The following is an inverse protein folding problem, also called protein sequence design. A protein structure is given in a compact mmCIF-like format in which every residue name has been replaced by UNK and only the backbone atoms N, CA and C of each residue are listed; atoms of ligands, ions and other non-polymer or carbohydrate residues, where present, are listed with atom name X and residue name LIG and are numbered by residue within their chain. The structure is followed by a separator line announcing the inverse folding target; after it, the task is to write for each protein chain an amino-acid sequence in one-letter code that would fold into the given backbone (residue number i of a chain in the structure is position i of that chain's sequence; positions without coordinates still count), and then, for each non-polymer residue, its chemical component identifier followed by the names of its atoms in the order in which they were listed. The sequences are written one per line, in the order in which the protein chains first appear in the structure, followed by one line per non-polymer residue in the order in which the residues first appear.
data_IF_631084389436
#
_entry.id   IF_631084389436
#
_cell.length_a   1.000
_cell.length_b   1.000
_cell.length_c   1.000
_cell.angle_alpha   90.00
_cell.angle_beta   90.00
_cell.angle_gamma   90.00
#
_symmetry.space_group_name_H-M   'P 1'
#
loop_
_entity.id
_entity.type
_entity.pdbx_description
1 polymer ?
#
# COMPACT_ATOMS: atom_id res chain seq x y z
N UNK A 1 -48.83 9.24 -12.76
CA UNK A 1 -48.52 9.91 -11.20
C UNK A 1 -47.84 11.11 -11.45
N UNK A 2 -48.20 12.39 -10.69
CA UNK A 2 -47.75 13.77 -10.61
C UNK A 2 -46.48 13.42 -10.06
N UNK A 3 -45.26 14.51 -10.50
CA UNK A 3 -44.17 14.72 -9.43
C UNK A 3 -44.32 16.25 -8.82
N UNK A 4 -43.69 16.33 -7.89
CA UNK A 4 -43.41 17.75 -7.29
C UNK A 4 -42.05 18.06 -7.82
N UNK A 5 -42.31 19.02 -8.33
CA UNK A 5 -41.47 20.29 -8.81
C UNK A 5 -41.13 21.62 -8.02
N UNK A 6 -39.87 22.02 -7.84
CA UNK A 6 -39.17 23.21 -7.17
C UNK A 6 -39.38 23.91 -8.52
N UNK A 7 -40.20 25.30 -7.94
CA UNK A 7 -40.17 26.26 -9.01
C UNK A 7 -39.15 27.64 -8.76
N UNK A 8 -38.04 27.24 -9.63
CA UNK A 8 -37.01 27.87 -10.01
C UNK A 8 -36.95 30.02 -9.67
N UNK A 9 -36.38 30.58 -9.16
CA UNK A 9 -36.43 31.60 -9.55
C UNK A 9 -36.42 31.90 -10.71
N UNK A 10 -36.87 33.07 -11.49
CA UNK A 10 -36.49 32.89 -12.77
C UNK A 10 -35.72 34.46 -13.38
N UNK A 11 -35.67 35.10 -12.25
CA UNK A 11 -34.32 36.36 -12.24
C UNK A 11 -33.59 36.55 -11.65
N UNK A 12 -32.29 36.74 -11.85
CA UNK A 12 -31.16 37.01 -10.72
C UNK A 12 -30.22 35.89 -10.84
N UNK A 13 -29.21 36.05 -10.00
CA UNK A 13 -28.14 34.61 -9.92
C UNK A 13 -28.14 34.26 -8.51
N UNK A 14 -27.71 32.91 -9.01
CA UNK A 14 -26.77 32.15 -7.69
C UNK A 14 -25.46 32.51 -7.48
N UNK A 15 -25.02 33.47 -6.05
CA UNK A 15 -23.97 33.60 -6.13
C UNK A 15 -23.20 32.99 -4.67
N UNK A 16 -21.92 32.40 -5.07
CA UNK A 16 -21.72 31.72 -3.41
C UNK A 16 -19.88 31.71 -3.74
N UNK A 17 -19.15 31.73 -3.27
CA UNK A 17 -18.08 31.92 -2.80
C UNK A 17 -17.50 30.56 -2.75
N UNK A 18 -16.94 29.89 -3.67
CA UNK A 18 -16.49 28.47 -2.75
C UNK A 18 -14.71 28.72 -2.55
N UNK A 19 -14.39 27.87 -1.64
CA UNK A 19 -13.02 27.82 -0.77
C UNK A 19 -12.14 27.25 -1.73
N UNK A 20 -12.41 26.30 -2.73
CA UNK A 20 -11.17 26.02 -3.65
C UNK A 20 -11.22 26.33 -5.20
N UNK A 21 -12.43 26.37 -5.69
CA UNK A 21 -12.72 27.27 -7.02
C UNK A 21 -13.23 29.10 -7.04
N UNK A 22 -13.51 29.78 -5.95
CA UNK A 22 -13.38 30.87 -5.53
C UNK A 22 -14.54 31.22 -6.11
N UNK A 23 -14.71 32.34 -6.90
CA UNK A 23 -16.55 33.23 -6.83
C UNK A 23 -17.05 32.40 -7.77
N UNK A 24 -18.30 32.27 -7.62
CA UNK A 24 -19.24 30.60 -8.46
C UNK A 24 -20.26 31.87 -8.67
N UNK A 25 -20.53 32.41 -9.98
CA UNK A 25 -21.99 32.73 -10.46
C UNK A 25 -22.47 32.10 -11.28
N UNK A 26 -23.96 32.12 -11.25
CA UNK A 26 -24.68 31.17 -12.28
C UNK A 26 -25.99 31.79 -12.41
N UNK A 27 -26.74 32.52 -13.20
CA UNK A 27 -27.86 32.82 -13.85
C UNK A 27 -28.90 32.23 -13.56
N UNK A 28 -29.93 32.38 -12.80
CA UNK A 28 -31.22 31.10 -12.13
C UNK A 28 -32.21 30.90 -13.78
N UNK A 29 -31.68 31.66 -14.99
CA UNK A 29 -32.03 31.25 -16.41
C UNK A 29 -31.69 30.27 -17.09
N UNK A 30 -30.64 29.78 -16.18
CA UNK A 30 -29.45 28.18 -16.12
C UNK A 30 -30.14 27.32 -15.83
N UNK A 31 -31.09 27.85 -14.65
CA UNK A 31 -31.82 26.47 -13.86
C UNK A 31 -33.15 26.42 -13.82
N UNK A 32 -33.33 25.07 -14.08
CA UNK A 32 -34.53 24.29 -14.37
C UNK A 32 -35.36 24.23 -12.96
N UNK A 33 -36.93 24.21 -13.25
CA UNK A 33 -37.54 23.87 -12.08
C UNK A 33 -37.49 22.08 -11.85
N UNK A 34 -36.55 21.95 -11.04
CA UNK A 34 -36.01 20.45 -10.90
C UNK A 34 -36.99 19.91 -10.35
N UNK A 35 -37.03 17.87 -10.54
CA UNK A 35 -38.15 17.33 -9.39
C UNK A 35 -37.52 17.00 -8.30
N UNK A 36 -38.42 17.58 -6.97
CA UNK A 36 -38.39 17.87 -5.62
C UNK A 36 -38.58 16.10 -5.04
N UNK A 37 -40.01 15.83 -5.83
CA UNK A 37 -40.67 14.33 -5.36
C UNK A 37 -41.34 13.65 -6.17
N UNK A 38 -40.75 12.38 -6.01
CA UNK A 38 -41.33 11.17 -7.17
C UNK A 38 -43.39 11.20 -7.01
N UNK A 39 -43.35 9.81 -8.22
CA UNK A 39 -45.00 10.12 -7.81
C UNK A 39 -44.92 9.42 -6.68
N UNK A 40 -44.14 8.75 -5.87
CA UNK A 40 -44.21 7.90 -4.71
C UNK A 40 -44.21 8.61 -3.53
N UNK A 41 -43.77 9.94 -3.71
CA UNK A 41 -43.18 10.65 -2.54
C UNK A 41 -41.83 10.76 -1.81
N UNK A 42 -41.33 10.04 -2.60
CA UNK A 42 -40.09 9.31 -2.77
C UNK A 42 -39.37 11.01 -2.90
N UNK A 43 -38.20 11.49 -1.99
CA UNK A 43 -37.11 12.49 -2.40
C UNK A 43 -36.30 13.17 -3.78
N UNK A 44 -35.69 13.60 -4.14
CA UNK A 44 -34.69 13.30 -5.07
C UNK A 44 -33.52 13.88 -4.58
N UNK A 45 -32.24 13.51 -4.91
CA UNK A 45 -30.93 13.68 -4.26
C UNK A 45 -30.84 15.52 -3.67
N UNK A 46 -31.03 16.07 -4.91
CA UNK A 46 -30.80 17.66 -4.29
C UNK A 46 -32.00 18.08 -3.53
N UNK A 47 -32.66 17.59 -3.32
CA UNK A 47 -33.82 18.14 -2.08
C UNK A 47 -33.36 17.36 -0.51
N UNK A 48 -33.13 15.71 -0.55
CA UNK A 48 -32.90 15.73 0.69
C UNK A 48 -31.33 15.72 0.68
N UNK A 49 -30.50 16.16 0.78
CA UNK A 49 -29.46 16.70 0.96
C UNK A 49 -29.53 17.66 1.64
N UNK A 50 -29.97 18.69 0.79
CA UNK A 50 -30.41 19.57 1.70
C UNK A 50 -31.01 19.97 3.21
N UNK A 51 -32.41 18.51 3.24
CA UNK A 51 -32.86 18.82 4.42
C UNK A 51 -31.95 18.33 5.52
N UNK A 52 -31.58 16.81 4.84
CA UNK A 52 -30.32 16.11 5.85
C UNK A 52 -28.48 17.41 6.40
N UNK A 53 -28.47 18.02 5.88
CA UNK A 53 -27.58 19.00 5.99
C UNK A 53 -28.02 20.25 6.64
N UNK A 54 -29.56 20.38 6.40
CA UNK A 54 -29.88 21.37 7.35
C UNK A 54 -29.79 20.90 9.04
N UNK A 55 -31.11 19.72 9.07
CA UNK A 55 -31.08 19.27 10.13
C UNK A 55 -29.77 18.31 10.85
N UNK A 56 -29.05 17.98 10.43
CA UNK A 56 -27.55 17.97 11.00
C UNK A 56 -26.50 18.98 11.43
N UNK A 57 -26.93 20.27 11.20
CA UNK A 57 -26.35 21.76 10.89
C UNK A 57 -24.89 21.61 10.20
N UNK A 58 -24.86 20.97 9.03
CA UNK A 58 -23.32 21.07 8.47
C UNK A 58 -23.00 22.43 7.61
N UNK A 59 -21.52 22.58 8.39
CA UNK A 59 -21.40 23.83 8.44
C UNK A 59 -20.47 24.08 7.13
N UNK A 60 -20.10 22.85 6.21
CA UNK A 60 -19.16 22.80 5.24
C UNK A 60 -19.65 21.72 4.33
N UNK A 61 -19.99 21.59 3.29
CA UNK A 61 -19.80 20.63 2.42
C UNK A 61 -18.57 21.02 1.45
N UNK A 62 -17.95 19.41 1.62
CA UNK A 62 -16.38 19.29 1.16
C UNK A 62 -16.63 18.06 0.10
N UNK A 63 -16.58 17.98 -1.30
CA UNK A 63 -16.93 17.13 -2.49
C UNK A 63 -16.43 17.26 -3.74
N UNK A 64 -16.41 16.52 -4.74
CA UNK A 64 -16.00 16.18 -5.95
C UNK A 64 -16.62 17.44 -6.69
N UNK A 65 -15.85 18.22 -7.58
CA UNK A 65 -16.02 19.18 -8.84
C UNK A 65 -16.90 19.01 -9.55
N UNK A 66 -17.32 17.38 -9.84
CA UNK A 66 -18.58 17.28 -10.67
C UNK A 66 -19.77 17.11 -9.98
N UNK A 67 -19.76 17.47 -8.40
CA UNK A 67 -20.99 18.57 -7.90
C UNK A 67 -21.40 20.01 -8.28
N UNK A 68 -20.62 20.52 -9.05
CA UNK A 68 -20.69 21.88 -8.61
C UNK A 68 -21.78 22.70 -9.57
N UNK A 69 -22.69 21.89 -10.41
CA UNK A 69 -23.58 22.22 -10.82
C UNK A 69 -24.74 21.77 -10.23
N UNK A 70 -24.37 21.06 -9.20
CA UNK A 70 -25.96 20.53 -8.40
C UNK A 70 -26.08 22.13 -7.23
N UNK A 71 -24.73 22.42 -6.76
CA UNK A 71 -24.65 23.53 -5.69
C UNK A 71 -25.57 24.82 -5.77
N UNK A 72 -25.93 25.26 -7.06
CA UNK A 72 -26.82 26.48 -7.44
C UNK A 72 -28.19 26.22 -7.21
N UNK A 73 -28.93 25.05 -7.48
CA UNK A 73 -30.15 24.76 -7.18
C UNK A 73 -30.11 24.49 -5.57
N UNK A 74 -29.12 23.35 -5.45
CA UNK A 74 -29.30 23.69 -3.48
C UNK A 74 -29.09 24.93 -2.97
N UNK A 75 -28.66 25.78 -3.07
CA UNK A 75 -28.53 27.08 -2.30
C UNK A 75 -30.22 27.80 -2.63
N UNK A 76 -30.71 27.59 -3.69
CA UNK A 76 -32.11 27.70 -3.87
C UNK A 76 -33.35 27.07 -3.01
N UNK A 77 -33.14 25.88 -3.24
CA UNK A 77 -33.82 25.04 -2.07
C UNK A 77 -33.60 25.40 -0.56
N UNK A 78 -32.21 25.55 -0.14
CA UNK A 78 -32.36 26.43 1.36
C UNK A 78 -32.93 27.66 1.32
N UNK A 79 -32.62 28.63 0.20
CA UNK A 79 -33.12 29.72 0.65
C UNK A 79 -35.26 29.79 0.72
N UNK A 80 -35.28 28.64 -0.14
CA UNK A 80 -36.55 28.57 0.13
C UNK A 80 -37.38 28.17 0.94
N UNK A 81 -36.39 27.15 1.56
CA UNK A 81 -36.42 26.64 3.24
C UNK A 81 -36.50 27.57 4.74
N UNK A 82 -35.92 29.50 3.86
CA UNK A 82 -35.57 30.19 5.14
C UNK A 82 -34.31 29.70 6.07
N UNK A 83 -33.54 28.79 5.35
CA UNK A 83 -31.98 28.61 5.70
C UNK A 83 -31.48 28.68 5.27
N UNK A 84 -29.65 28.91 6.39
CA UNK A 84 -28.59 29.40 5.07
C UNK A 84 -27.88 28.24 4.41
N UNK A 85 -26.88 28.44 3.54
CA UNK A 85 -26.47 27.49 2.83
C UNK A 85 -24.60 27.27 3.81
N UNK A 86 -24.76 26.33 3.46
CA UNK A 86 -23.04 25.73 3.69
C UNK A 86 -22.08 26.53 3.43
N UNK A 87 -20.67 26.60 3.43
CA UNK A 87 -19.51 26.99 3.11
C UNK A 87 -19.55 25.67 2.51
N UNK A 88 -19.09 26.27 1.03
CA UNK A 88 -18.53 25.14 -0.16
C UNK A 88 -17.31 24.67 -0.31
N UNK A 89 -16.94 23.88 -0.99
CA UNK A 89 -15.64 23.56 -1.42
C UNK A 89 -15.77 21.89 -2.15
N UNK A 90 -14.94 22.65 -3.72
CA UNK A 90 -15.55 21.59 -4.73
C UNK A 90 -14.04 21.40 -4.88
N UNK A 91 -13.75 20.21 -4.23
CA UNK A 91 -12.05 19.98 -4.94
C UNK A 91 -12.00 18.69 -6.62
N UNK A 92 -10.51 18.79 -7.37
CA UNK A 92 -10.87 18.59 -8.42
C UNK A 92 -10.98 16.95 -8.49
N UNK A 93 -11.78 16.36 -9.52
CA UNK A 93 -11.67 15.32 -9.48
C UNK A 93 -10.04 14.59 -9.53
N UNK A 94 -9.79 12.91 -9.70
CA UNK A 94 -8.56 12.12 -9.79
C UNK A 94 -8.60 11.28 -10.70
N UNK A 95 -7.70 11.76 -11.54
CA UNK A 95 -7.04 11.01 -12.89
C UNK A 95 -7.03 9.64 -12.69
N UNK A 96 -7.29 8.87 -13.77
CA UNK A 96 -6.28 7.84 -14.37
C UNK A 96 -5.07 8.10 -15.11
N UNK A 97 -4.56 7.34 -15.54
CA UNK A 97 -3.07 7.25 -16.07
C UNK A 97 -3.08 7.39 -17.63
N UNK A 98 -5.11 7.04 -18.19
CA UNK A 98 -5.66 7.77 -19.46
C UNK A 98 -6.08 9.13 -18.91
N UNK A 99 -5.80 9.93 -18.23
CA UNK A 99 -6.71 10.91 -17.85
C UNK A 99 -8.24 11.16 -18.27
N UNK A 100 -8.69 10.02 -17.84
CA UNK A 100 -10.24 10.33 -17.55
C UNK A 100 -10.55 9.79 -15.90
N UNK A 101 -11.61 10.14 -15.76
CA UNK A 101 -11.76 9.97 -14.11
C UNK A 101 -11.07 8.54 -13.53
N UNK A 102 -10.97 8.49 -12.33
CA UNK A 102 -10.47 7.41 -11.89
C UNK A 102 -11.58 6.51 -11.49
N UNK A 103 -11.84 5.78 -11.90
CA UNK A 103 -12.75 4.60 -11.76
C UNK A 103 -12.64 2.66 -11.77
N UNK A 104 -13.20 2.31 -11.51
CA UNK A 104 -12.92 0.73 -11.00
C UNK A 104 -12.28 -0.52 -12.10
N UNK A 105 -12.24 0.52 -13.46
CA UNK A 105 -11.07 0.08 -14.70
C UNK A 105 -9.89 0.12 -14.18
N UNK A 106 -9.45 1.11 -13.16
CA UNK A 106 -7.82 1.65 -12.88
C UNK A 106 -7.65 1.35 -12.10
N UNK A 107 -8.16 0.17 -11.68
CA UNK A 107 -7.55 -0.97 -10.02
C UNK A 107 -8.27 -0.33 -8.68
N UNK A 108 -8.46 0.96 -8.28
CA UNK A 108 -8.38 1.16 -6.96
C UNK A 108 -9.72 1.76 -7.05
N UNK A 109 -10.87 1.48 -6.08
CA UNK A 109 -12.41 2.04 -5.95
C UNK A 109 -12.87 2.04 -4.69
N UNK A 110 -12.20 1.51 -3.18
CA UNK A 110 -12.05 1.25 -2.41
C UNK A 110 -10.61 1.49 -1.26
N UNK A 111 -10.98 2.15 -0.36
CA UNK A 111 -9.61 2.39 0.44
C UNK A 111 -9.47 1.38 1.32
N UNK A 112 -10.18 0.38 1.28
CA UNK A 112 -9.93 -0.80 2.06
C UNK A 112 -9.02 -1.88 0.78
N UNK A 113 -9.22 -1.52 -0.07
CA UNK A 113 -8.42 -2.38 -1.16
C UNK A 113 -6.91 -2.24 -1.42
N UNK A 114 -6.74 -1.04 -1.04
CA UNK A 114 -5.09 -0.60 -0.94
C UNK A 114 -4.92 -1.26 0.02
N UNK A 115 -5.56 -1.44 1.56
CA UNK A 115 -4.77 -2.46 2.65
C UNK A 115 -4.56 -3.65 2.17
N UNK A 116 -5.73 -4.46 1.63
CA UNK A 116 -5.97 -5.63 0.91
C UNK A 116 -4.27 -5.85 -0.14
N UNK A 117 -3.96 -4.60 -1.16
CA UNK A 117 -3.18 -4.94 -1.55
C UNK A 117 -1.51 -4.23 -0.78
N UNK A 118 -1.65 -3.88 0.14
CA UNK A 118 -0.48 -4.10 1.22
C UNK A 118 -0.15 -2.76 1.51
N UNK A 119 -0.95 -1.70 1.07
CA UNK A 119 -0.35 -0.23 1.37
C UNK A 119 -0.12 0.11 3.16
N UNK A 120 0.43 0.33 3.55
CA UNK A 120 -0.05 1.05 5.02
C UNK A 120 -0.97 2.20 5.02
N UNK A 121 -1.43 2.81 6.21
CA UNK A 121 -2.49 3.96 6.39
C UNK A 121 -1.84 5.18 5.95
N UNK A 122 -0.65 5.27 6.49
CA UNK A 122 0.22 6.33 6.44
C UNK A 122 1.04 7.09 5.52
N UNK A 123 1.08 6.12 4.67
CA UNK A 123 1.36 6.08 3.05
C UNK A 123 0.57 6.22 2.60
N UNK A 124 -1.01 6.26 2.19
CA UNK A 124 -1.91 6.01 1.33
C UNK A 124 -2.49 7.85 1.65
N UNK A 125 -2.37 7.97 3.03
CA UNK A 125 -2.74 9.04 3.49
C UNK A 125 -1.97 10.49 3.26
N UNK A 126 -0.34 10.35 2.82
CA UNK A 126 0.24 11.18 2.70
C UNK A 126 0.15 11.20 1.15
N UNK A 127 -0.22 10.13 0.23
CA UNK A 127 -0.39 10.10 -1.05
C UNK A 127 -1.55 11.00 -1.42
N UNK A 128 -2.72 10.42 -1.01
CA UNK A 128 -3.75 11.12 -1.52
C UNK A 128 -3.99 13.12 -0.91
N UNK A 129 -3.22 13.69 0.39
CA UNK A 129 -3.60 14.75 0.67
C UNK A 129 -2.65 15.55 -0.48
N UNK A 130 -1.27 14.92 -0.91
CA UNK A 130 -0.08 15.39 -2.18
C UNK A 130 -1.04 15.21 -3.43
N UNK A 131 -2.03 14.39 -3.63
CA UNK A 131 -2.75 14.52 -4.92
C UNK A 131 -3.79 15.92 -5.04
N UNK A 132 -3.40 16.60 -4.24
CA UNK A 132 -4.55 18.23 -4.60
C UNK A 132 -4.09 19.03 -3.73
N UNK A 133 -3.13 19.45 -2.80
CA UNK A 133 -2.69 19.93 -2.36
C UNK A 133 -1.13 19.89 -2.23
N UNK A 134 -0.51 21.00 -1.62
CA UNK A 134 0.95 20.72 -1.80
C UNK A 134 1.40 21.88 -0.77
N UNK A 135 3.07 21.84 0.09
CA UNK A 135 3.65 22.86 1.21
C UNK A 135 4.61 22.31 0.69
N UNK A 136 5.20 24.06 -0.14
CA UNK A 136 6.63 23.83 -1.06
C UNK A 136 6.88 22.23 -1.42
N UNK A 137 7.95 22.54 -1.63
CA UNK A 137 8.77 21.17 -2.15
C UNK A 137 8.93 19.31 -1.36
N UNK A 138 7.92 19.55 0.09
CA UNK A 138 7.89 18.78 0.75
C UNK A 138 7.09 17.28 0.21
N UNK A 139 7.64 16.06 0.55
CA UNK A 139 6.70 14.60 0.02
C UNK A 139 6.32 14.59 0.75
N UNK A 140 6.72 13.99 1.80
CA UNK A 140 6.78 12.89 2.79
C UNK A 140 6.08 13.88 4.56
N UNK A 141 5.08 13.87 4.96
CA UNK A 141 4.10 14.24 5.93
C UNK A 141 4.26 13.33 6.91
N UNK A 142 4.14 13.50 8.53
CA UNK A 142 3.19 13.17 9.56
C UNK A 142 1.93 12.92 9.01
N UNK A 143 1.27 12.55 10.17
CA UNK A 143 -0.16 12.72 10.74
C UNK A 143 -0.43 14.20 11.11
N UNK A 144 0.43 14.08 12.27
CA UNK A 144 0.55 15.71 12.74
C UNK A 144 1.10 16.46 11.76
N UNK A 145 1.65 17.08 11.00
CA UNK A 145 2.43 17.76 10.23
C UNK A 145 1.05 17.91 9.31
N UNK A 146 0.82 17.01 8.39
CA UNK A 146 -0.76 17.25 7.69
C UNK A 146 -1.23 18.19 8.47
N UNK A 147 -1.98 17.63 9.42
CA UNK A 147 -2.85 18.42 10.49
C UNK A 147 -2.71 20.09 10.62
N UNK A 148 -1.40 20.38 10.80
CA UNK A 148 -0.71 21.49 11.49
C UNK A 148 -0.98 22.46 9.98
N UNK A 149 -0.38 21.98 9.06
CA UNK A 149 0.38 22.82 7.69
C UNK A 149 -1.11 22.59 6.92
N UNK A 150 -2.48 21.77 6.23
CA UNK A 150 -3.52 21.20 5.36
C UNK A 150 -4.39 22.87 5.62
N UNK A 151 -4.51 23.19 4.74
CA UNK A 151 -5.59 24.24 4.54
C UNK A 151 -6.58 23.73 3.48
N UNK A 152 -7.89 23.78 3.37
CA UNK A 152 -8.54 23.73 2.11
C UNK A 152 -8.61 24.70 1.20
N UNK A 153 -7.91 26.01 1.50
CA UNK A 153 -7.86 26.85 0.66
C UNK A 153 -6.65 26.92 -0.21
N UNK A 154 -5.84 25.87 0.19
CA UNK A 154 -4.35 25.56 -0.82
C UNK A 154 -4.79 24.73 -1.66
N UNK A 155 -6.24 23.82 -1.87
CA UNK A 155 -6.40 22.64 -2.77
C UNK A 155 -6.60 23.40 -3.64
N UNK A 156 -5.32 22.55 -4.80
CA UNK A 156 -5.11 22.73 -6.51
C UNK A 156 -6.68 22.82 -6.78
N UNK A 157 -7.01 23.70 -7.97
CA UNK A 157 -7.94 23.40 -8.47
C UNK A 157 -8.31 22.92 -9.96
N UNK A 158 -6.44 22.11 -10.41
CA UNK A 158 -5.91 21.47 -11.43
C UNK A 158 -6.79 19.46 -10.91
N UNK A 159 -7.15 19.38 -11.53
CA UNK A 159 -6.98 17.41 -11.25
C UNK A 159 -5.42 17.08 -11.36
N UNK A 160 -5.46 15.97 -10.89
CA UNK A 160 -4.27 15.60 -10.59
C UNK A 160 -4.54 13.76 -11.24
N UNK A 161 -3.47 14.10 -11.72
CA UNK A 161 -3.36 11.89 -11.76
C UNK A 161 -3.01 11.10 -10.58
N UNK A 162 -3.61 9.40 -10.87
CA UNK A 162 -2.97 8.72 -9.75
C UNK A 162 -1.54 7.92 -10.62
N UNK A 163 -0.95 8.28 -9.65
CA UNK A 163 0.35 7.77 -10.42
C UNK A 163 1.15 6.46 -9.17
N UNK A 164 1.07 5.30 -9.11
CA UNK A 164 1.03 3.77 -8.65
C UNK A 164 2.42 3.96 -8.27
N UNK A 165 3.24 4.12 -8.88
CA UNK A 165 4.95 4.27 -8.75
C UNK A 165 5.12 5.30 -7.82
N UNK A 166 4.32 6.03 -7.37
CA UNK A 166 4.98 7.25 -6.32
C UNK A 166 4.24 6.31 -5.01
N UNK A 167 3.28 6.06 -5.46
CA UNK A 167 2.27 5.58 -4.05
C UNK A 167 3.48 4.29 -3.38
N UNK A 168 3.39 3.47 -4.35
CA UNK A 168 4.65 2.33 -4.35
C UNK A 168 5.81 2.92 -3.57
N UNK A 169 6.68 3.61 -3.85
CA UNK A 169 7.87 4.70 -3.76
C UNK A 169 7.55 5.63 -1.95
N UNK A 170 5.78 5.93 -1.43
CA UNK A 170 5.73 6.22 -0.34
C UNK A 170 5.54 5.22 0.23
N UNK A 171 4.79 4.04 -0.20
CA UNK A 171 4.93 2.67 0.86
C UNK A 171 6.17 2.38 1.46
N UNK A 172 7.02 2.21 0.29
CA UNK A 172 8.07 1.85 0.69
C UNK A 172 9.16 2.53 1.87
N UNK A 173 9.16 3.88 1.35
CA UNK A 173 9.20 4.83 2.02
C UNK A 173 8.98 4.71 3.60
N UNK A 174 7.65 4.41 3.81
CA UNK A 174 6.81 4.52 5.09
C UNK A 174 7.41 3.32 6.07
N UNK A 175 7.20 1.77 5.21
CA UNK A 175 7.61 0.63 5.52
C UNK A 175 9.13 0.43 6.36
N UNK A 176 10.29 1.33 5.70
CA UNK A 176 11.13 1.74 6.60
C UNK A 176 11.50 2.19 7.38
N UNK A 177 10.62 3.67 7.40
CA UNK A 177 11.33 4.58 8.15
C UNK A 177 10.41 4.53 9.75
N UNK A 178 9.17 4.14 9.60
CA UNK A 178 8.35 3.55 10.77
C UNK A 178 8.88 2.16 11.59
N UNK A 179 8.48 2.31 12.94
CA UNK A 179 8.67 1.45 14.11
C UNK A 179 8.57 0.07 12.65
N UNK A 180 9.34 -1.39 13.27
CA UNK A 180 9.30 -2.08 12.70
C UNK A 180 7.83 -2.96 13.56
N UNK A 181 7.55 -2.99 14.43
CA UNK A 181 6.96 -3.43 15.38
C UNK A 181 5.76 -2.72 15.39
N UNK A 182 5.08 -1.24 14.59
CA UNK A 182 4.22 -0.76 13.91
C UNK A 182 3.80 -1.06 12.71
N UNK A 183 4.94 -1.83 11.54
CA UNK A 183 4.56 -2.24 10.44
C UNK A 183 3.95 -3.57 10.20
N UNK A 184 4.92 -4.24 11.58
CA UNK A 184 4.65 -5.76 11.90
C UNK A 184 2.93 -5.96 12.15
N UNK A 185 2.22 -5.03 13.01
CA UNK A 185 0.46 -4.97 12.93
C UNK A 185 0.19 -5.04 11.63
N UNK A 186 0.37 -4.35 10.79
CA UNK A 186 -0.37 -3.85 9.51
C UNK A 186 -0.12 -5.64 8.47
N UNK A 187 1.36 -5.70 8.87
CA UNK A 187 1.79 -7.22 8.12
C UNK A 187 0.93 -8.44 8.45
N UNK A 188 0.76 -8.76 9.93
CA UNK A 188 0.13 -9.71 10.51
C UNK A 188 -1.52 -10.09 9.50
N UNK A 189 -2.08 -9.16 9.33
CA UNK A 189 -3.01 -9.20 8.33
C UNK A 189 -2.62 -9.43 6.72
N UNK A 190 -2.05 -9.27 6.30
CA UNK A 190 -1.27 -9.78 5.20
C UNK A 190 -0.95 -11.21 5.14
N UNK A 191 -0.39 -11.92 6.25
CA UNK A 191 0.02 -13.17 6.66
C UNK A 191 -0.99 -14.04 6.81
N UNK A 192 -2.53 -13.30 7.59
CA UNK A 192 -3.34 -13.75 7.94
C UNK A 192 -4.68 -14.41 6.37
N UNK A 193 -4.30 -12.80 5.88
CA UNK A 193 -5.00 -13.48 4.12
C UNK A 193 -4.45 -14.38 3.39
N UNK A 194 -3.18 -14.60 3.35
CA UNK A 194 -2.53 -15.12 2.61
C UNK A 194 -1.98 -16.79 2.96
N UNK A 195 -3.22 -16.85 4.57
CA UNK A 195 -3.01 -18.35 5.32
C UNK A 195 -2.19 -18.67 5.24
N UNK A 196 -0.74 -17.85 5.53
CA UNK A 196 0.38 -18.18 6.35
C UNK A 196 0.45 -18.26 7.97
N UNK A 197 0.63 -19.26 8.55
CA UNK A 197 0.72 -19.32 10.11
C UNK A 197 2.22 -18.78 10.02
N UNK A 198 2.24 -18.01 11.28
CA UNK A 198 3.30 -17.49 12.14
C UNK A 198 3.96 -17.82 13.14
N UNK A 199 3.66 -18.91 13.26
CA UNK A 199 4.12 -19.77 14.94
C UNK A 199 5.23 -20.73 14.77
N UNK A 200 5.95 -20.79 14.03
CA UNK A 200 7.17 -21.17 13.78
C UNK A 200 8.28 -20.67 13.07
N UNK A 201 8.22 -19.50 12.72
CA UNK A 201 9.33 -18.69 11.88
C UNK A 201 9.63 -17.00 12.59
N UNK A 202 10.42 -16.29 11.74
CA UNK A 202 10.94 -14.83 12.78
C UNK A 202 9.80 -14.41 13.30
N UNK A 203 9.93 -13.72 14.19
CA UNK A 203 9.00 -12.28 14.39
C UNK A 203 8.83 -11.36 13.29
N UNK A 204 7.65 -11.16 12.98
CA UNK A 204 6.92 -9.82 11.98
C UNK A 204 7.97 -8.52 11.47
N UNK A 205 8.58 -8.23 13.28
CA UNK A 205 9.04 -6.96 13.27
C UNK A 205 11.12 -7.45 12.59
N UNK A 206 11.32 -8.45 13.19
CA UNK A 206 12.79 -8.95 12.53
C UNK A 206 12.65 -9.08 10.75
N UNK A 207 11.27 -9.61 10.23
CA UNK A 207 11.25 -9.82 8.86
C UNK A 207 10.90 -8.27 8.22
N UNK A 208 10.09 -7.55 8.96
CA UNK A 208 10.03 -6.19 8.09
C UNK A 208 11.13 -5.56 8.53
N UNK A 209 12.56 -5.30 9.42
CA UNK A 209 13.63 -5.13 9.74
C UNK A 209 14.83 -5.31 8.37
N UNK A 210 14.29 -6.56 7.36
CA UNK A 210 15.26 -7.05 6.41
C UNK A 210 14.52 -6.56 5.29
N UNK A 211 13.07 -7.13 5.05
CA UNK A 211 12.55 -6.98 3.37
C UNK A 211 12.02 -5.61 3.06
N UNK A 212 11.61 -4.58 4.49
CA UNK A 212 11.17 -3.41 3.72
C UNK A 212 11.82 -2.24 2.63
N UNK A 213 13.62 -2.89 2.26
CA UNK A 213 13.87 -2.41 1.46
C UNK A 213 13.58 -3.52 0.26
N UNK A 214 12.91 -4.61 -0.05
CA UNK A 214 13.15 -5.23 -1.25
C UNK A 214 11.70 -5.41 -1.46
N UNK A 215 10.92 -5.09 -1.19
CA UNK A 215 9.42 -4.90 -1.38
C UNK A 215 8.62 -3.81 -1.01
N UNK A 216 7.57 -3.53 -2.17
CA UNK A 216 6.64 -2.33 -2.20
C UNK A 216 5.60 -2.51 -1.56
N UNK A 217 4.82 -3.76 -1.01
CA UNK A 217 4.00 -3.68 -0.36
C UNK A 217 3.94 -4.71 0.93
N UNK A 218 2.80 -4.30 1.42
CA UNK A 218 3.32 -5.57 2.87
C UNK A 218 2.41 -6.73 2.24
N UNK A 219 2.13 -6.69 0.87
CA UNK A 219 1.51 -7.95 0.45
C UNK A 219 2.44 -8.90 -0.29
N UNK A 220 3.22 -8.44 -0.89
CA UNK A 220 4.46 -8.75 -1.25
C UNK A 220 5.90 -9.53 -0.16
N UNK A 221 5.58 -8.90 0.67
CA UNK A 221 6.26 -9.04 1.98
C UNK A 221 6.15 -10.43 2.26
N UNK A 222 4.74 -10.19 2.32
CA UNK A 222 3.93 -12.05 3.29
C UNK A 222 4.13 -12.99 2.19
N UNK A 223 3.84 -12.53 1.00
CA UNK A 223 4.32 -13.83 0.03
C UNK A 223 5.98 -14.43 -0.03
N UNK A 224 7.11 -12.96 -0.56
CA UNK A 224 8.29 -13.60 0.05
C UNK A 224 8.61 -13.64 0.38
N UNK A 225 8.12 -13.72 1.76
CA UNK A 225 8.39 -14.24 3.28
C UNK A 225 7.99 -15.80 3.72
N UNK A 226 7.00 -16.43 3.33
CA UNK A 226 6.65 -17.67 2.85
C UNK A 226 7.08 -18.65 3.66
N UNK A 227 8.26 -18.54 2.72
CA UNK A 227 9.51 -20.17 2.99
C UNK A 227 10.24 -19.66 3.98
N UNK A 228 10.35 -18.44 5.38
CA UNK A 228 10.30 -18.48 6.71
C UNK A 228 10.07 -19.17 7.38
N UNK A 229 8.30 -19.71 6.88
CA UNK A 229 7.25 -20.11 7.99
C UNK A 229 6.53 -21.69 7.86
N UNK A 230 7.03 -21.64 6.12
CA UNK A 230 6.21 -22.96 5.57
C UNK A 230 7.28 -23.76 5.14
N UNK A 231 8.63 -23.49 5.15
CA UNK A 231 9.58 -24.34 4.01
C UNK A 231 9.36 -24.24 2.56
N UNK A 232 10.03 -25.16 1.79
CA UNK A 232 9.62 -25.28 0.48
C UNK A 232 9.76 -26.82 0.60
N UNK A 233 8.82 -27.44 -0.38
CA UNK A 233 9.12 -28.64 -1.02
C UNK A 233 10.26 -29.37 -1.95
N UNK A 234 10.00 -28.77 -2.99
CA UNK A 234 10.92 -29.04 -4.06
C UNK A 234 11.78 -27.48 -4.65
N UNK A 235 13.30 -28.17 -4.78
CA UNK A 235 14.10 -26.61 -5.62
C UNK A 235 13.74 -26.30 -6.68
N UNK A 236 13.46 -25.01 -7.02
CA UNK A 236 13.68 -24.29 -8.45
C UNK A 236 14.77 -25.27 -9.10
N UNK A 237 14.00 -26.15 -10.32
CA UNK A 237 15.29 -26.66 -10.97
C UNK A 237 16.08 -25.73 -12.10
N UNK A 238 16.22 -24.75 -12.23
CA UNK A 238 17.38 -23.41 -12.60
C UNK A 238 17.69 -23.22 -11.38
N UNK A 239 17.82 -23.06 -10.08
CA UNK A 239 18.47 -23.04 -9.18
C UNK A 239 19.41 -23.92 -8.67
N UNK A 240 18.57 -25.11 -8.56
CA UNK A 240 19.21 -25.97 -8.59
C UNK A 240 20.38 -26.66 -9.75
N UNK A 241 20.01 -26.43 -10.51
CA UNK A 241 20.58 -27.00 -11.84
C UNK A 241 21.77 -25.83 -11.78
N UNK A 242 21.68 -24.71 -11.98
CA UNK A 242 22.87 -23.43 -11.70
C UNK A 242 24.23 -23.37 -10.47
N UNK A 243 23.10 -24.05 -9.46
CA UNK A 243 23.95 -24.02 -7.87
C UNK A 243 24.21 -25.04 -7.29
N UNK A 244 23.29 -25.81 -7.22
CA UNK A 244 23.77 -27.51 -6.61
C UNK A 244 24.10 -29.07 -7.30
N UNK A 245 25.42 -28.14 -7.71
CA UNK A 245 26.23 -28.95 -8.50
C UNK A 245 27.31 -29.71 -7.58
N UNK A 246 27.63 -31.26 -8.27
CA UNK A 246 28.91 -31.78 -7.56
C UNK A 246 29.71 -30.59 -6.75
N UNK A 247 30.55 -29.87 -7.02
CA UNK A 247 31.53 -28.68 -6.63
C UNK A 247 30.69 -27.94 -5.34
N UNK A 248 29.44 -27.83 -5.36
CA UNK A 248 28.87 -27.28 -4.19
C UNK A 248 28.72 -28.17 -2.72
N UNK A 249 28.96 -29.50 -3.10
CA UNK A 249 29.46 -30.43 -1.85
C UNK A 249 30.32 -29.93 -0.69
N UNK A 250 31.84 -29.34 -0.92
CA UNK A 250 32.29 -29.23 -0.26
C UNK A 250 32.12 -28.02 0.75
N UNK A 251 31.93 -26.50 -0.22
CA UNK A 251 30.94 -25.90 0.79
C UNK A 251 30.22 -25.59 1.35
N UNK A 252 29.02 -26.23 1.06
CA UNK A 252 27.75 -26.67 2.18
C UNK A 252 28.34 -27.60 3.09
N UNK A 253 29.15 -28.56 3.10
CA UNK A 253 30.06 -29.60 4.48
C UNK A 253 30.40 -28.63 4.97
N UNK A 254 31.48 -27.67 4.63
CA UNK A 254 32.16 -26.56 5.43
C UNK A 254 30.98 -25.96 6.73
N UNK A 255 30.39 -25.67 5.39
CA UNK A 255 29.51 -24.28 5.92
C UNK A 255 28.33 -25.48 7.14
N UNK A 256 28.13 -26.23 6.94
CA UNK A 256 27.32 -27.28 8.23
C UNK A 256 28.04 -27.12 9.59
N UNK A 257 29.37 -28.05 8.99
CA UNK A 257 29.91 -28.11 9.79
C UNK A 257 30.19 -26.60 11.19
N UNK A 258 30.22 -25.70 10.58
CA UNK A 258 30.43 -24.13 11.00
C UNK A 258 29.47 -23.80 11.99
N UNK A 259 28.52 -24.04 11.11
CA UNK A 259 26.82 -23.39 11.26
C UNK A 259 26.30 -24.59 12.77
N UNK A 260 26.87 -25.50 12.96
CA UNK A 260 26.42 -26.73 14.18
C UNK A 260 27.31 -26.30 14.99
N UNK A 261 28.40 -25.43 15.09
CA UNK A 261 29.56 -25.39 16.18
C UNK A 261 28.66 -23.81 16.73
N UNK A 262 28.31 -22.93 16.27
CA UNK A 262 27.76 -21.48 15.91
C UNK A 262 26.59 -21.45 17.34
N UNK A 263 27.63 -20.73 18.44
CA UNK A 263 25.87 -20.31 19.36
C UNK A 263 24.90 -19.28 19.16
N UNK A 264 25.98 -18.28 18.75
CA UNK A 264 24.78 -16.96 18.66
C UNK A 264 24.49 -16.76 17.19
N UNK A 265 23.20 -16.89 17.00
CA UNK A 265 22.52 -17.12 15.52
C UNK A 265 22.31 -15.90 15.59
N UNK A 266 23.32 -14.70 15.51
CA UNK A 266 22.94 -13.78 14.92
C UNK A 266 23.45 -12.67 13.57
N UNK A 267 23.41 -11.84 12.52
CA UNK A 267 23.51 -11.55 11.53
C UNK A 267 24.63 -11.39 11.31
N UNK A 268 25.47 -10.74 12.57
CA UNK A 268 26.62 -10.72 12.17
C UNK A 268 27.97 -11.85 12.50
N UNK A 269 27.94 -12.64 13.72
CA UNK A 269 28.38 -13.53 13.55
C UNK A 269 28.26 -15.22 11.96
N UNK A 270 26.68 -14.53 11.90
CA UNK A 270 26.55 -15.62 10.64
C UNK A 270 27.26 -15.50 9.32
N UNK A 271 27.34 -13.78 9.39
CA UNK A 271 28.43 -12.90 8.23
C UNK A 271 29.87 -13.88 8.36
N UNK A 272 30.31 -13.64 9.25
CA UNK A 272 31.80 -13.76 9.57
C UNK A 272 31.82 -15.13 9.52
N UNK A 273 31.02 -16.55 9.75
CA UNK A 273 31.13 -17.65 9.29
C UNK A 273 31.31 -18.12 8.07
N UNK A 274 30.43 -17.32 7.23
CA UNK A 274 30.46 -17.21 5.82
C UNK A 274 31.52 -16.22 5.19
N UNK A 275 32.24 -15.53 5.71
CA UNK A 275 33.56 -15.47 5.36
C UNK A 275 34.49 -15.88 5.24
N UNK A 276 34.63 -16.62 6.28
CA UNK A 276 35.88 -17.59 6.87
C UNK A 276 35.51 -19.10 5.86
N UNK A 277 34.41 -19.53 5.71
CA UNK A 277 34.49 -20.94 4.90
C UNK A 277 34.86 -20.09 3.56
N UNK A 278 34.55 -19.27 2.96
CA UNK A 278 35.41 -18.89 1.47
C UNK A 278 36.09 -18.84 1.29
N UNK A 279 37.00 -17.91 2.44
CA UNK A 279 38.67 -17.75 2.70
C UNK A 279 39.45 -18.99 2.77
N UNK A 280 38.77 -20.14 3.72
CA UNK A 280 39.54 -21.22 3.96
C UNK A 280 39.50 -22.26 2.68
N UNK A 281 38.61 -22.35 1.78
CA UNK A 281 38.40 -23.16 0.74
C UNK A 281 39.08 -22.28 -0.35
N UNK A 282 39.61 -20.88 -0.41
CA UNK A 282 40.18 -20.21 -1.55
C UNK A 282 39.36 -19.98 -2.42
N UNK A 283 37.71 -19.86 -2.21
CA UNK A 283 36.66 -19.29 -3.40
C UNK A 283 36.03 -18.00 -3.03
N UNK A 284 35.56 -17.75 -3.90
CA UNK A 284 34.59 -16.48 -4.16
C UNK A 284 33.31 -16.58 -3.48
N UNK A 285 32.77 -15.34 -2.61
CA UNK A 285 31.52 -15.77 -1.74
C UNK A 285 30.48 -16.28 -2.77
N UNK A 286 30.29 -16.30 -3.45
CA UNK A 286 29.14 -16.30 -4.48
C UNK A 286 29.09 -18.09 -4.73
N UNK A 287 30.29 -18.76 -4.32
CA UNK A 287 30.52 -20.29 -4.73
C UNK A 287 29.79 -20.83 -3.27
N UNK A 288 29.70 -19.98 -2.10
CA UNK A 288 29.35 -20.59 -0.96
C UNK A 288 28.01 -19.90 -0.56
N UNK A 289 27.77 -18.58 -1.04
CA UNK A 289 26.20 -17.89 -0.67
C UNK A 289 24.95 -18.42 -1.81
N UNK A 290 25.73 -18.69 -2.83
CA UNK A 290 24.34 -19.50 -3.43
C UNK A 290 23.86 -20.91 -3.27
N UNK A 291 25.03 -21.40 -3.11
CA UNK A 291 24.12 -23.28 -2.92
C UNK A 291 23.64 -22.67 -1.55
N UNK A 292 23.93 -22.07 -0.82
CA UNK A 292 23.31 -22.15 0.65
C UNK A 292 21.91 -21.80 0.51
N UNK A 293 21.92 -20.54 -0.17
CA UNK A 293 20.70 -19.88 -0.04
C UNK A 293 19.64 -20.94 -1.71
N UNK A 294 20.01 -21.23 -1.72
CA UNK A 294 18.80 -22.83 -2.54
C UNK A 294 18.68 -23.57 -1.51
N UNK A 295 20.05 -24.05 -0.91
CA UNK A 295 19.63 -24.75 0.26
C UNK A 295 18.54 -24.70 1.47
N UNK A 296 18.82 -22.97 1.45
CA UNK A 296 17.63 -22.75 2.65
C UNK A 296 15.87 -22.36 2.04
N UNK A 297 16.26 -21.81 0.96
CA UNK A 297 14.95 -21.10 0.43
C UNK A 297 14.52 -22.23 -0.72
N UNK A 298 15.15 -23.03 -1.19
CA UNK A 298 14.40 -23.37 -2.49
C UNK A 298 15.10 -22.69 -3.80
N UNK A 299 15.23 -21.90 -3.66
CA UNK A 299 14.92 -20.56 -4.61
C UNK A 299 16.86 -19.96 -4.79
N UNK A 300 16.92 -19.31 -5.96
CA UNK A 300 18.27 -18.37 -6.24
C UNK A 300 18.19 -17.27 -5.73
N UNK A 301 16.99 -16.51 -4.74
CA UNK A 301 16.28 -14.88 -4.61
C UNK A 301 16.15 -15.03 -3.30
N UNK A 302 16.77 -14.01 -2.11
CA UNK A 302 16.55 -14.02 -0.71
C UNK A 302 17.19 -12.66 -0.68
N UNK A 303 16.95 -12.30 1.04
CA UNK A 303 17.61 -11.02 1.59
C UNK A 303 19.61 -11.88 1.65
N UNK A 304 19.90 -10.73 2.08
CA UNK A 304 21.85 -11.17 1.86
C UNK A 304 21.73 -12.61 2.92
N UNK A 305 22.67 -13.35 2.19
CA UNK A 305 22.80 -15.21 3.17
C UNK A 305 22.74 -15.11 4.75
N UNK A 306 23.45 -14.02 5.03
CA UNK A 306 23.37 -13.87 6.84
C UNK A 306 21.76 -13.58 7.37
N UNK A 307 21.44 -12.44 6.74
CA UNK A 307 19.97 -12.33 7.35
C UNK A 307 18.83 -13.53 6.84
N UNK A 308 19.24 -14.40 6.00
CA UNK A 308 18.12 -15.52 5.25
C UNK A 308 18.38 -16.80 6.11
N UNK A 309 19.93 -16.98 6.73
CA UNK A 309 19.87 -17.73 7.61
C UNK A 309 19.57 -17.27 9.32
N UNK A 310 19.32 -16.33 9.65
CA UNK A 310 19.16 -15.28 10.71
C UNK A 310 17.60 -15.96 10.91
N UNK A 311 16.91 -14.91 9.81
CA UNK A 311 15.16 -15.44 9.92
C UNK A 311 15.04 -16.66 9.36
N UNK A 312 15.64 -17.95 8.74
CA UNK A 312 15.50 -19.11 9.21
C UNK A 312 15.54 -19.69 10.41
N UNK A 313 16.32 -19.44 10.92
CA UNK A 313 16.21 -19.83 12.42
C UNK A 313 17.58 -21.65 12.46
N UNK A 314 18.52 -21.23 13.37
CA UNK A 314 19.38 -22.53 13.36
C UNK A 314 18.85 -23.81 13.01
N UNK A 315 17.98 -24.40 13.20
CA UNK A 315 17.73 -25.99 12.82
C UNK A 315 16.91 -26.17 11.58
N UNK A 316 16.41 -25.13 11.08
CA UNK A 316 16.03 -25.26 10.00
C UNK A 316 16.70 -25.23 8.68
N UNK A 317 18.08 -23.93 9.05
CA UNK A 317 18.94 -23.58 7.83
C UNK A 317 19.94 -25.30 8.13
N UNK A 318 20.05 -26.36 9.31
CA UNK A 318 20.58 -27.65 9.02
C UNK A 318 20.26 -28.30 8.08
N UNK A 319 18.56 -28.40 8.82
CA UNK A 319 17.95 -29.30 7.56
C UNK A 319 17.83 -28.68 6.35
N UNK A 320 17.74 -27.55 5.83
CA UNK A 320 18.04 -27.23 4.53
C UNK A 320 19.25 -27.54 4.12
N UNK A 321 20.64 -27.45 4.29
CA UNK A 321 21.64 -27.56 4.08
C UNK A 321 21.77 -29.48 3.97
N UNK A 322 21.25 -29.99 4.71
CA UNK A 322 21.10 -31.32 4.88
C UNK A 322 20.54 -32.15 3.90
N UNK A 323 18.98 -31.51 3.07
CA UNK A 323 18.62 -31.88 2.20
C UNK A 323 19.35 -31.43 0.95
N UNK A 324 20.08 -30.22 0.33
CA UNK A 324 20.58 -29.68 -0.17
C UNK A 324 22.17 -31.02 -0.77
N UNK A 325 22.76 -31.47 0.28
CA UNK A 325 23.59 -32.79 0.08
C UNK A 325 23.29 -33.40 -0.35
N UNK A 326 22.09 -33.90 0.48
CA UNK A 326 21.30 -35.51 -0.21
C UNK A 326 21.30 -35.16 -1.54
N UNK A 327 20.47 -34.23 -2.10
CA UNK A 327 19.89 -33.90 -3.41
C UNK A 327 21.17 -33.67 -4.55
N UNK A 328 22.48 -32.92 -3.96
CA UNK A 328 23.60 -33.79 -4.62
C UNK A 328 24.40 -34.45 -5.26
N UNK A 329 24.16 -35.43 -3.63
CA UNK A 329 24.67 -37.13 -3.89
C UNK A 329 23.94 -38.03 -4.71
N UNK A 330 22.15 -37.78 -4.91
CA UNK A 330 21.70 -38.46 -5.12
C UNK A 330 21.79 -37.94 -7.15
N UNK A 331 22.31 -36.54 -7.78
CA UNK A 331 23.01 -36.32 -8.82
C UNK A 331 24.29 -36.96 -9.43
N UNK A 332 24.82 -37.29 -8.10
CA UNK A 332 26.52 -37.50 -8.51
C UNK A 332 26.40 -39.34 -9.02
N UNK A 333 25.61 -40.06 -7.79
CA UNK A 333 25.39 -41.28 -8.55
C UNK A 333 24.21 -41.57 -9.73
N UNK A 334 23.48 -40.24 -10.43
CA UNK A 334 22.58 -40.77 -11.69
C UNK A 334 23.78 -40.41 -12.28
N UNK A 335 25.05 -39.79 -12.70
CA UNK A 335 25.72 -39.85 -13.72
C UNK A 335 26.76 -41.04 -14.13
#
# INVERSE_FOLDING_TARGET
EPVVRFRNPQNGDVVFDDLVRGRIRISNDELDDLVIARPDGSPTYNFSVVVDDMDMKISHVIRGDDHINNTPRQINIYRALGAEPPVFAHVPMILGDDGARLSKRHGAVSVMQYRDDGYLPQALMNYLVRLGWSHGDQEVFSAEEMIALFDIEDVNRKASAFNTDKLDWLNQHYMKSLPAKEVATHLAWQFADQGIATDNGPSLAELVSVQAERVKTLKEMAAQSRVFYEGYEEFDPNAAKKHLRPVAAEPLQAMMKHLQALEDWSPEPLHEVIHRVAAKLEVGMGKVAQPLRVALTGAGISPSIDKTLWLMGKQRSLEGVEKALAFIEARIAAQ
#
